data_IF_837087896913
#
_entry.id   IF_837087896913
#
_cell.length_a   1.000
_cell.length_b   1.000
_cell.length_c   1.000
_cell.angle_alpha   90.00
_cell.angle_beta   90.00
_cell.angle_gamma   90.00
#
_symmetry.space_group_name_H-M   'P 1'
#
loop_
_entity.id
_entity.type
_entity.pdbx_description
1 polymer ?
#
# COMPACT_ATOMS: atom_id res chain seq x y z
N UNK A 1 2.11 0.04 -7.39
CA UNK A 1 2.70 -1.12 -6.25
C UNK A 1 3.08 -0.96 -4.86
N UNK A 2 2.39 -1.51 -4.13
CA UNK A 2 2.79 -1.37 -2.14
C UNK A 2 3.54 -0.86 -1.80
N UNK A 3 4.49 -1.43 -2.31
CA UNK A 3 6.31 -1.12 -1.88
C UNK A 3 6.86 -0.30 -1.65
N UNK A 4 6.45 0.65 -3.05
CA UNK A 4 6.88 1.81 -3.73
C UNK A 4 5.85 3.01 -2.49
N UNK A 5 5.03 2.25 -2.35
CA UNK A 5 3.55 3.59 -1.67
C UNK A 5 4.19 3.56 -0.02
N UNK A 6 4.09 2.47 0.39
CA UNK A 6 4.79 1.97 1.62
C UNK A 6 6.23 2.93 1.89
N UNK A 7 7.13 3.03 1.38
CA UNK A 7 8.34 3.45 2.03
C UNK A 7 8.35 4.91 1.83
N UNK A 8 8.01 5.28 0.56
CA UNK A 8 7.30 6.73 0.38
C UNK A 8 6.40 7.67 1.02
N UNK A 9 5.36 7.14 0.99
CA UNK A 9 4.54 7.77 2.10
C UNK A 9 4.89 7.66 3.43
N UNK A 10 5.75 6.50 3.99
CA UNK A 10 6.24 6.87 5.66
C UNK A 10 7.63 7.28 6.11
N UNK A 11 7.99 7.88 4.55
CA UNK A 11 9.59 8.88 4.76
C UNK A 11 8.85 10.47 4.80
N UNK A 12 7.30 10.28 4.16
CA UNK A 12 6.75 11.70 4.93
C UNK A 12 5.93 12.29 6.02
N UNK A 13 5.55 10.83 5.88
CA UNK A 13 4.43 10.82 7.42
C UNK A 13 4.70 10.59 8.36
N UNK A 14 5.75 9.39 8.42
CA UNK A 14 6.44 8.07 9.39
C UNK A 14 6.10 6.69 9.56
N UNK A 15 6.75 5.89 9.66
CA UNK A 15 5.90 4.22 9.71
C UNK A 15 5.06 3.84 10.34
N UNK A 16 4.29 4.73 11.17
CA UNK A 16 3.56 4.36 12.21
C UNK A 16 2.44 5.02 11.90
N UNK A 17 2.35 5.71 10.70
CA UNK A 17 0.88 7.06 10.44
C UNK A 17 -0.36 5.75 10.25
N UNK A 18 -1.24 6.19 11.51
CA UNK A 18 -2.59 5.35 11.53
C UNK A 18 -3.26 6.23 10.75
N UNK A 19 -4.35 5.83 9.80
CA UNK A 19 -5.10 6.30 9.13
C UNK A 19 -6.11 5.32 8.47
N UNK A 20 -7.30 6.21 7.72
CA UNK A 20 -8.60 5.07 7.33
C UNK A 20 -8.23 5.32 5.56
N UNK A 21 -9.05 4.56 5.24
CA UNK A 21 -9.31 4.57 3.75
C UNK A 21 -10.75 4.46 3.42
N UNK A 22 -11.16 5.57 3.23
CA UNK A 22 -13.11 5.87 2.85
C UNK A 22 -13.12 5.49 1.46
N UNK A 23 -14.14 4.42 1.32
CA UNK A 23 -14.82 4.58 -0.22
C UNK A 23 -15.61 5.77 -0.55
N UNK A 24 -15.86 6.19 -1.53
CA UNK A 24 -17.24 7.39 -2.23
C UNK A 24 -17.58 6.58 -3.34
N UNK A 25 -18.77 7.30 -3.48
CA UNK A 25 -19.53 7.08 -4.81
C UNK A 25 -19.62 5.34 -4.96
N UNK A 26 -20.28 4.74 -6.13
CA UNK A 26 -20.95 3.32 -6.07
C UNK A 26 -19.83 2.49 -5.00
N UNK A 27 -18.72 2.68 -4.79
CA UNK A 27 -17.49 1.61 -4.06
C UNK A 27 -18.48 1.70 -2.09
N UNK A 28 -19.73 2.82 -2.20
CA UNK A 28 -19.79 3.22 -0.82
C UNK A 28 -21.75 3.27 -0.91
N UNK A 29 -21.73 2.16 -1.84
CA UNK A 29 -23.66 1.67 -2.37
C UNK A 29 -23.81 0.69 -1.47
N UNK A 30 -25.47 1.03 -0.69
CA UNK A 30 -25.67 -0.10 0.15
C UNK A 30 -26.12 -1.12 -0.62
N UNK A 31 -24.96 -2.55 0.05
CA UNK A 31 -25.13 -3.72 -0.47
C UNK A 31 -23.75 -3.88 -1.31
N UNK A 32 -22.64 -3.07 -1.36
CA UNK A 32 -21.82 -2.94 -2.16
C UNK A 32 -20.46 -5.11 -1.06
N UNK A 33 -20.98 -4.47 -0.02
CA UNK A 33 -19.79 -5.25 0.24
C UNK A 33 -18.33 -4.49 1.52
N UNK A 34 -18.16 -3.23 0.57
CA UNK A 34 -17.43 -2.34 0.87
C UNK A 34 -17.55 -1.29 2.30
N UNK A 35 -16.76 -1.84 3.04
CA UNK A 35 -16.64 -1.17 4.26
C UNK A 35 -15.23 -0.16 4.56
N UNK A 36 -15.04 1.31 5.09
CA UNK A 36 -13.89 1.48 5.91
C UNK A 36 -12.79 0.43 6.05
N UNK A 37 -11.80 0.97 5.74
CA UNK A 37 -10.75 0.15 6.09
C UNK A 37 -9.48 1.06 7.03
N UNK A 38 -9.00 0.67 8.16
CA UNK A 38 -8.09 0.95 9.34
C UNK A 38 -6.78 0.40 8.97
N UNK A 39 -5.76 1.23 8.89
CA UNK A 39 -4.52 0.90 8.60
C UNK A 39 -3.63 1.55 9.68
N UNK A 40 -2.78 0.87 10.26
CA UNK A 40 -1.47 0.85 11.74
C UNK A 40 -0.21 1.56 11.35
N UNK A 41 -0.33 1.41 9.74
CA UNK A 41 1.12 1.34 8.73
C UNK A 41 0.59 1.66 7.21
N UNK A 42 1.41 1.81 6.66
CA UNK A 42 1.33 1.96 4.58
C UNK A 42 2.35 0.75 4.60
N UNK A 43 2.79 -0.19 5.26
CA UNK A 43 3.59 -0.93 5.23
C UNK A 43 1.85 -2.14 5.68
N UNK A 44 1.53 -2.15 6.13
CA UNK A 44 0.10 -3.31 6.31
C UNK A 44 -1.07 -2.81 5.18
N UNK A 45 -0.89 -1.56 4.86
CA UNK A 45 -1.85 -1.55 3.98
C UNK A 45 -1.34 -1.62 2.10
N UNK A 46 0.49 -2.01 2.34
CA UNK A 46 1.26 -2.65 1.58
C UNK A 46 0.64 -4.37 0.75
N UNK A 47 1.02 -4.65 1.95
CA UNK A 47 0.08 -6.00 2.31
C UNK A 47 -0.65 -6.86 2.09
N UNK A 48 -1.60 -5.93 3.00
CA UNK A 48 -3.52 -6.28 1.74
C UNK A 48 -3.61 -6.07 0.65
N UNK A 49 -2.72 -4.73 -0.18
CA UNK A 49 -3.10 -4.76 -1.27
C UNK A 49 -1.88 -6.08 -1.94
N UNK A 50 -1.18 -6.86 -1.59
CA UNK A 50 -0.49 -7.97 -2.46
C UNK A 50 -1.07 -8.55 -2.22
N UNK A 51 -1.63 -9.41 -1.26
CA UNK A 51 -2.90 -10.65 -1.08
C UNK A 51 -3.69 -10.26 -1.73
N UNK A 52 -4.72 -8.98 -2.07
CA UNK A 52 -5.74 -8.46 -2.62
C UNK A 52 -5.79 -9.46 -3.99
N UNK A 53 -4.59 -9.19 -4.75
CA UNK A 53 -3.98 -9.87 -6.13
C UNK A 53 -4.03 -11.58 -6.17
N UNK A 54 -3.89 -12.10 -4.83
CA UNK A 54 -3.79 -13.42 -4.78
C UNK A 54 -5.49 -13.98 -4.08
N UNK A 55 -6.08 -13.53 -3.61
CA UNK A 55 -7.36 -13.49 -3.45
C UNK A 55 -8.53 -13.30 -4.72
N UNK A 56 -7.99 -12.31 -5.61
CA UNK A 56 -8.72 -13.14 -6.86
C UNK A 56 -8.45 -13.81 -7.74
N UNK A 57 -7.30 -14.31 -7.58
CA UNK A 57 -6.65 -15.46 -8.30
C UNK A 57 -6.16 -14.87 -9.44
N UNK A 58 -5.46 -13.83 -9.53
CA UNK A 58 -4.60 -13.14 -10.76
C UNK A 58 -3.35 -13.05 -10.43
N UNK A 59 -2.81 -13.09 -9.30
CA UNK A 59 -1.34 -13.81 -8.99
C UNK A 59 -0.65 -14.70 -8.17
N UNK A 60 0.11 -15.49 -8.12
CA UNK A 60 0.74 -16.32 -7.08
C UNK A 60 1.28 -15.31 -5.90
N UNK A 61 1.24 -16.26 -4.87
CA UNK A 61 1.93 -15.70 -3.73
C UNK A 61 3.36 -15.03 -3.40
N UNK A 62 4.44 -16.14 -4.24
CA UNK A 62 5.48 -15.41 -4.21
C UNK A 62 5.64 -14.65 -5.68
N UNK A 63 4.80 -14.07 -6.36
CA UNK A 63 5.25 -13.17 -7.07
C UNK A 63 5.13 -11.65 -6.74
N UNK A 64 3.65 -11.67 -5.85
CA UNK A 64 3.40 -10.30 -5.29
C UNK A 64 4.75 -10.10 -4.29
N UNK A 65 4.77 -11.21 -3.26
CA UNK A 65 6.27 -10.18 -2.64
C UNK A 65 7.40 -10.10 -3.41
N UNK A 66 7.88 -10.77 -4.20
CA UNK A 66 9.11 -10.11 -5.28
C UNK A 66 8.91 -9.28 -5.42
N UNK A 67 7.32 -8.90 -5.82
CA UNK A 67 6.98 -7.32 -6.40
C UNK A 67 7.20 -6.38 -5.43
N UNK A 68 6.44 -6.35 -4.04
CA UNK A 68 6.50 -5.81 -3.05
C UNK A 68 7.98 -5.04 -3.00
N UNK A 69 8.69 -6.11 -2.70
CA UNK A 69 10.32 -6.46 -2.36
C UNK A 69 11.32 -4.75 -3.36
N UNK A 70 10.83 -5.35 -4.68
CA UNK A 70 11.21 -4.48 -6.03
C UNK A 70 10.93 -3.56 -5.66
N UNK A 71 9.35 -3.30 -5.37
CA UNK A 71 9.20 -1.73 -5.05
C UNK A 71 9.80 -0.84 -4.00
N UNK A 72 9.79 -1.63 -2.89
CA UNK A 72 10.55 -1.09 -1.78
C UNK A 72 11.77 -0.92 -2.02
N UNK A 73 12.64 -1.40 -2.73
CA UNK A 73 14.15 -0.85 -3.27
C UNK A 73 14.19 0.21 -4.24
N UNK A 74 12.93 0.35 -5.26
CA UNK A 74 12.72 1.34 -6.36
C UNK A 74 12.60 2.58 -5.21
N UNK A 75 11.78 2.38 -4.20
CA UNK A 75 11.95 3.77 -3.28
C UNK A 75 12.75 4.24 -2.93
N UNK A 76 13.65 3.24 -2.01
CA UNK A 76 14.74 3.35 -1.92
C UNK A 76 15.61 4.33 -2.62
N UNK A 77 16.12 3.94 -3.81
CA UNK A 77 16.70 4.41 -4.90
C UNK A 77 16.26 5.93 -4.95
N UNK A 78 14.68 6.24 -5.13
CA UNK A 78 14.55 7.73 -5.38
C UNK A 78 14.94 8.22 -3.81
N UNK A 79 14.39 8.04 -2.72
CA UNK A 79 14.96 8.57 -1.71
C UNK A 79 16.62 8.88 -1.37
N UNK A 80 17.46 7.96 -2.01
CA UNK A 80 18.96 8.24 -1.86
C UNK A 80 19.33 9.45 -2.67
N UNK A 81 18.24 9.61 -3.79
CA UNK A 81 18.81 10.72 -4.90
C UNK A 81 18.15 11.62 -4.69
N UNK A 82 17.00 11.78 -3.81
CA UNK A 82 15.88 13.09 -3.93
C UNK A 82 15.78 13.70 -2.58
N UNK A 83 16.22 14.77 -2.39
CA UNK A 83 16.44 15.56 -0.90
C UNK A 83 14.44 15.96 -1.19
N UNK A 84 13.63 15.85 -0.69
CA UNK A 84 12.86 16.37 -0.01
C UNK A 84 12.73 17.62 1.51
N UNK A 85 11.45 18.46 1.05
CA UNK A 85 12.15 19.41 1.99
C UNK A 85 10.98 18.94 3.64
N UNK A 86 11.99 18.74 4.17
CA UNK A 86 11.57 18.71 5.73
C UNK A 86 10.57 19.91 6.44
#
# INVERSE_FOLDING_TARGET
>A
NGGVLSVMLASVFTNNFSFDVDYYGEANWPGNGLTKRHYNSFDELAEEMAMARVYAGIHYKPGVYAGVNVGKKVAQNILDRVKFRK
#
